data_IF_556521057224
#
_entry.id   IF_556521057224
#
_cell.length_a   1.000
_cell.length_b   1.000
_cell.length_c   1.000
_cell.angle_alpha   90.00
_cell.angle_beta   90.00
_cell.angle_gamma   90.00
#
_symmetry.space_group_name_H-M   'P 1'
#
loop_
_entity.id
_entity.type
_entity.pdbx_description
1 polymer ?
#
# COMPACT_ATOMS: atom_id res chain seq x y z
N UNK A 1 -25.18 -0.81 -8.24
CA UNK A 1 -23.95 -1.71 -8.74
C UNK A 1 -23.06 -2.07 -7.44
N UNK A 2 -22.00 -3.08 -7.69
CA UNK A 2 -21.08 -3.26 -6.83
C UNK A 2 -19.66 -3.15 -6.92
N UNK A 3 -18.97 -3.14 -6.57
CA UNK A 3 -17.16 -3.61 -7.09
C UNK A 3 -16.93 -4.68 -6.48
N UNK A 4 -16.29 -6.00 -7.10
CA UNK A 4 -15.78 -7.23 -7.60
C UNK A 4 -14.50 -7.11 -6.72
N UNK A 5 -13.60 -7.56 -6.28
CA UNK A 5 -12.46 -8.17 -5.77
C UNK A 5 -12.03 -9.79 -6.10
N UNK A 6 -11.73 -10.44 -7.07
CA UNK A 6 -10.93 -11.87 -7.71
C UNK A 6 -9.75 -11.64 -7.00
N UNK A 7 -9.27 -12.85 -6.10
CA UNK A 7 -8.31 -13.22 -6.03
C UNK A 7 -7.60 -14.33 -7.07
N UNK A 8 -6.65 -14.50 -7.86
CA UNK A 8 -6.39 -15.33 -8.77
C UNK A 8 -4.94 -16.11 -9.16
N UNK A 9 -4.84 -17.12 -9.21
CA UNK A 9 -3.26 -17.82 -8.98
C UNK A 9 -3.04 -18.13 -10.88
N UNK A 10 -2.10 -17.24 -11.38
CA UNK A 10 -2.54 -17.14 -13.13
C UNK A 10 -3.58 -16.97 -13.06
N UNK A 11 -4.45 -18.22 -14.08
CA UNK A 11 -5.55 -18.32 -14.98
C UNK A 11 -6.52 -18.14 -13.64
N UNK A 12 -6.56 -18.81 -12.14
CA UNK A 12 -7.09 -19.65 -11.77
C UNK A 12 -8.16 -19.12 -10.69
N UNK A 13 -8.88 -18.47 -10.35
CA UNK A 13 -10.00 -17.79 -9.61
C UNK A 13 -10.21 -18.43 -7.92
N UNK A 14 -9.08 -17.76 -7.01
CA UNK A 14 -8.99 -18.54 -5.76
C UNK A 14 -10.45 -18.75 -5.08
N UNK A 15 -10.66 -16.87 -4.93
CA UNK A 15 -11.97 -16.57 -4.24
C UNK A 15 -11.80 -15.12 -4.82
N UNK A 16 -13.30 -14.18 -4.74
CA UNK A 16 -13.66 -13.31 -4.98
C UNK A 16 -14.52 -12.82 -3.39
N UNK A 17 -14.58 -11.46 -3.41
CA UNK A 17 -15.43 -10.80 -2.55
C UNK A 17 -16.23 -9.73 -3.23
N UNK A 18 -17.42 -9.17 -2.54
CA UNK A 18 -18.32 -8.21 -3.07
C UNK A 18 -18.43 -6.91 -2.36
N UNK A 19 -17.67 -5.60 -3.02
CA UNK A 19 -17.34 -4.62 -1.83
C UNK A 19 -16.77 -4.42 -0.73
N UNK A 20 -15.72 -5.25 -0.78
CA UNK A 20 -14.76 -5.38 0.35
C UNK A 20 -13.46 -6.21 -0.13
N UNK A 21 -12.10 -6.17 0.70
CA UNK A 21 -10.79 -6.96 0.45
C UNK A 21 -10.09 -7.91 2.01
N UNK A 22 -9.99 -8.41 1.82
CA UNK A 22 -9.46 -9.31 2.76
C UNK A 22 -7.85 -9.85 2.51
N UNK A 23 -6.82 -8.86 3.08
CA UNK A 23 -5.31 -8.96 2.47
C UNK A 23 -4.72 -10.48 2.75
N UNK A 24 -5.58 -11.34 3.57
CA UNK A 24 -5.53 -13.07 2.88
C UNK A 24 -3.81 -12.82 3.52
N UNK A 25 -3.33 -13.51 2.45
CA UNK A 25 -1.95 -13.99 2.74
C UNK A 25 -0.46 -12.89 1.79
N UNK A 26 -1.22 -12.09 1.74
CA UNK A 26 -0.60 -10.90 0.99
C UNK A 26 0.17 -9.93 1.97
N UNK A 27 0.87 -9.08 2.16
CA UNK A 27 1.50 -8.02 2.80
C UNK A 27 1.60 -6.41 2.47
N UNK A 28 1.91 -6.02 2.93
CA UNK A 28 2.30 -4.40 2.35
C UNK A 28 3.60 -4.43 1.11
N UNK A 29 4.28 -5.18 1.11
CA UNK A 29 5.16 -5.26 0.22
C UNK A 29 4.77 -5.62 -1.63
N UNK A 30 3.96 -6.44 -1.38
CA UNK A 30 3.06 -7.21 -2.65
C UNK A 30 2.40 -6.37 -3.06
N UNK A 31 2.09 -5.26 -2.82
CA UNK A 31 1.50 -4.13 -2.99
C UNK A 31 1.27 -3.42 -4.80
N UNK A 32 0.77 -3.50 -5.91
CA UNK A 32 1.50 -3.32 -6.67
C UNK A 32 0.38 -2.18 -7.34
N UNK A 33 0.51 -1.03 -8.00
CA UNK A 33 0.50 -0.38 -8.60
C UNK A 33 0.50 -0.09 -10.30
N UNK A 34 -0.16 0.17 -11.24
CA UNK A 34 0.08 0.11 -12.32
C UNK A 34 -0.45 1.45 -12.78
N UNK A 35 -0.21 2.01 -13.50
CA UNK A 35 -0.51 3.42 -14.88
C UNK A 35 -0.64 3.17 -16.17
N UNK A 36 -1.52 3.42 -16.68
CA UNK A 36 -1.74 3.41 -18.26
C UNK A 36 -0.99 4.46 -18.77
N UNK A 37 -0.56 4.87 -20.39
CA UNK A 37 -0.17 5.75 -20.65
C UNK A 37 -0.75 7.06 -21.11
N UNK A 38 -1.74 7.29 -20.28
CA UNK A 38 -3.11 8.20 -20.30
C UNK A 38 -2.74 8.78 -18.52
N UNK A 39 -1.93 8.13 -18.45
CA UNK A 39 -2.34 8.45 -16.28
C UNK A 39 -3.13 7.79 -15.40
N UNK A 40 -3.91 6.95 -16.00
CA UNK A 40 -5.06 6.18 -15.26
C UNK A 40 -4.31 5.14 -14.86
N UNK A 41 -5.60 4.67 -13.76
CA UNK A 41 -4.55 3.07 -13.07
C UNK A 41 -5.37 2.16 -13.59
N UNK A 42 -4.56 1.24 -14.18
CA UNK A 42 -5.03 -0.04 -15.15
C UNK A 42 -5.20 -0.96 -14.08
N UNK A 43 -4.14 -1.09 -12.89
CA UNK A 43 -4.05 -1.93 -12.18
C UNK A 43 -3.90 -1.61 -10.28
N UNK A 44 -4.72 -1.54 -9.56
CA UNK A 44 -4.26 -1.71 -8.17
C UNK A 44 -4.62 -2.95 -7.45
N UNK A 45 -3.56 -3.03 -6.51
CA UNK A 45 -3.90 -4.47 -6.07
C UNK A 45 -2.72 -5.09 -5.30
N UNK A 46 -2.73 -6.31 -5.29
CA UNK A 46 -1.44 -7.31 -4.69
C UNK A 46 -0.91 -8.04 -5.74
N UNK A 47 0.58 -8.28 -5.88
CA UNK A 47 1.06 -9.65 -6.44
C UNK A 47 2.16 -10.02 -5.70
N UNK A 48 2.02 -11.37 -5.54
CA UNK A 48 2.55 -12.29 -4.52
C UNK A 48 3.18 -13.43 -5.65
N UNK A 49 4.38 -13.57 -6.10
CA UNK A 49 5.18 -15.01 -6.72
C UNK A 49 5.07 -16.15 -5.96
N UNK A 50 4.26 -17.26 -6.72
CA UNK A 50 3.62 -18.26 -5.95
C UNK A 50 4.93 -19.13 -5.16
N UNK A 51 6.54 -18.86 -4.90
CA UNK A 51 7.20 -19.71 -4.35
C UNK A 51 7.16 -18.83 -2.75
N UNK A 52 7.03 -17.55 -3.06
CA UNK A 52 6.54 -16.99 -1.58
C UNK A 52 5.53 -16.83 -1.37
N UNK A 53 4.42 -16.64 -1.77
CA UNK A 53 2.78 -17.34 -1.83
C UNK A 53 3.15 -18.61 -0.50
N UNK A 54 3.28 -19.86 -0.86
CA UNK A 54 3.82 -21.26 -1.05
C UNK A 54 4.28 -21.27 0.06
N UNK A 55 5.27 -20.73 0.46
CA UNK A 55 6.30 -20.81 1.77
C UNK A 55 5.45 -20.12 3.22
N UNK A 56 4.23 -18.98 2.48
CA UNK A 56 3.62 -18.22 3.62
C UNK A 56 2.53 -19.50 4.10
N UNK A 57 1.85 -20.16 3.26
CA UNK A 57 0.83 -21.03 3.36
C UNK A 57 1.51 -22.24 4.09
N UNK A 58 2.64 -22.75 4.08
CA UNK A 58 3.16 -23.85 4.77
C UNK A 58 3.13 -23.83 6.22
N UNK A 59 3.93 -22.03 6.17
CA UNK A 59 4.30 -21.35 7.45
C UNK A 59 2.96 -21.44 8.39
N UNK A 60 2.28 -21.08 7.89
CA UNK A 60 0.46 -21.28 8.41
C UNK A 60 -0.17 -23.01 8.66
N UNK A 61 0.55 -23.59 8.30
CA UNK A 61 0.09 -24.82 8.41
C UNK A 61 -0.51 -25.71 6.85
N UNK A 62 -0.55 -24.96 5.73
CA UNK A 62 -1.03 -25.46 4.60
C UNK A 62 -0.10 -25.99 3.63
N UNK A 63 -0.26 -27.44 3.19
CA UNK A 63 0.96 -27.95 2.48
C UNK A 63 -0.04 -28.49 1.39
N UNK A 64 0.75 -29.76 0.82
CA UNK A 64 0.04 -30.84 -0.28
C UNK A 64 -0.91 -31.30 0.53
N UNK A 65 -0.25 -32.14 1.86
CA UNK A 65 -0.65 -33.11 2.75
C UNK A 65 -1.89 -32.93 3.41
N UNK A 66 -1.77 -31.61 3.41
CA UNK A 66 -2.87 -30.79 4.15
C UNK A 66 -4.14 -30.66 3.05
N UNK A 67 -4.01 -30.56 2.16
CA UNK A 67 -5.05 -30.35 1.30
C UNK A 67 -5.32 -31.59 0.49
N UNK A 68 -4.41 -32.56 0.51
CA UNK A 68 -4.76 -34.30 0.24
C UNK A 68 -5.43 -34.68 1.56
N UNK A 69 -5.44 -34.76 2.77
CA UNK A 69 -6.03 -35.05 4.22
C UNK A 69 -7.51 -34.15 3.42
N UNK A 70 -7.83 -33.02 3.54
CA UNK A 70 -8.71 -32.67 3.63
C UNK A 70 -9.88 -32.70 2.24
N UNK A 71 -9.08 -33.29 1.35
CA UNK A 71 -10.10 -33.98 -0.08
C UNK A 71 -10.38 -35.78 0.03
N UNK A 72 -9.47 -36.05 0.67
CA UNK A 72 -10.10 -38.02 1.56
C UNK A 72 -11.19 -37.53 2.70
N UNK A 73 -11.43 -36.79 3.64
CA UNK A 73 -11.92 -36.69 4.61
C UNK A 73 -13.43 -36.03 3.50
N UNK A 74 -13.24 -35.10 2.49
CA UNK A 74 -14.71 -34.82 1.93
C UNK A 74 -15.08 -35.93 1.44
N UNK A 75 -14.50 -36.52 0.33
CA UNK A 75 -14.75 -37.93 -0.55
C UNK A 75 -15.70 -38.99 0.25
N UNK A 76 -14.80 -38.79 1.53
CA UNK A 76 -15.64 -39.92 2.66
C UNK A 76 -16.56 -39.45 2.90
N UNK A 77 -17.24 -38.18 3.63
CA UNK A 77 -17.96 -37.87 3.63
C UNK A 77 -19.36 -38.03 2.82
N UNK A 78 -18.93 -37.70 1.36
CA UNK A 78 -20.29 -38.02 0.13
C UNK A 78 -20.07 -39.13 -0.35
N UNK A 79 -18.91 -40.41 0.11
CA UNK A 79 -18.95 -41.24 0.01
C UNK A 79 -20.36 -42.51 1.37
N UNK A 80 -20.31 -41.64 2.57
CA UNK A 80 -21.48 -42.05 3.59
C UNK A 80 -22.86 -41.59 3.54
N UNK A 81 -22.62 -40.22 2.70
CA UNK A 81 -23.76 -39.46 2.37
C UNK A 81 -24.88 -40.58 1.48
N UNK A 82 -23.65 -40.53 0.31
CA UNK A 82 -24.73 -41.31 -0.84
C UNK A 82 -25.13 -43.02 -0.02
N UNK A 83 -24.63 -43.64 0.29
CA UNK A 83 -24.68 -45.00 1.06
C UNK A 83 -25.60 -44.92 2.23
N UNK A 84 -26.06 -44.11 2.79
CA UNK A 84 -26.82 -43.64 3.38
C UNK A 84 -28.41 -43.45 2.99
N UNK A 85 -27.96 -42.19 1.74
CA UNK A 85 -29.22 -41.82 0.94
C UNK A 85 -29.78 -43.67 -0.08
N UNK A 86 -29.13 -43.89 -0.13
CA UNK A 86 -29.24 -45.40 -1.14
C UNK A 86 -30.18 -46.47 -0.55
N UNK A 87 -29.78 -46.57 0.80
CA UNK A 87 -30.18 -47.35 2.16
C UNK A 87 -31.78 -47.26 2.60
N UNK A 88 -31.89 -45.42 2.66
CA UNK A 88 -32.95 -44.71 3.49
C UNK A 88 -34.05 -44.45 2.08
N UNK A 89 -33.84 -44.80 0.79
CA UNK A 89 -34.82 -44.16 0.18
C UNK A 89 -35.64 -45.38 -0.92
N UNK A 90 -36.38 -45.38 -1.25
CA UNK A 90 -37.72 -46.32 -2.26
C UNK A 90 -37.47 -45.85 -3.64
N UNK A 91 -36.86 -44.54 -4.13
CA UNK A 91 -37.15 -44.61 -5.57
C UNK A 91 -35.79 -45.07 -6.33
N UNK A 92 -36.54 -46.17 -6.89
CA UNK A 92 -35.35 -46.71 -8.11
C UNK A 92 -34.47 -46.01 -9.02
N UNK A 93 -34.97 -44.90 -8.84
CA UNK A 93 -34.30 -44.08 -10.32
C UNK A 93 -33.19 -43.11 -9.61
N UNK A 94 -33.53 -42.46 -8.53
CA UNK A 94 -32.54 -41.78 -7.74
C UNK A 94 -32.14 -42.93 -7.01
N UNK A 95 -32.27 -43.63 -6.57
CA UNK A 95 -30.99 -45.21 -5.91
C UNK A 95 -30.19 -45.23 -7.01
N UNK A 96 -30.41 -45.42 -8.58
CA UNK A 96 -29.59 -45.95 -9.93
C UNK A 96 -28.39 -44.36 -9.92
N UNK A 97 -29.13 -43.51 -10.32
CA UNK A 97 -28.05 -41.46 -10.04
C UNK A 97 -27.36 -41.96 -9.03
N UNK A 98 -27.82 -41.90 -7.72
CA UNK A 98 -26.82 -42.58 -6.75
C UNK A 98 -25.81 -43.05 -6.52
N UNK A 99 -26.01 -44.94 -6.88
CA UNK A 99 -24.75 -45.74 -6.98
C UNK A 99 -24.03 -44.95 -8.10
N UNK A 100 -24.25 -44.54 -9.27
CA UNK A 100 -23.44 -44.70 -10.53
C UNK A 100 -22.34 -42.81 -9.82
N UNK A 101 -23.03 -42.25 -8.80
CA UNK A 101 -21.89 -41.18 -8.40
C UNK A 101 -21.21 -41.90 -7.52
N UNK A 102 -21.41 -42.61 -6.58
CA UNK A 102 -20.57 -43.50 -5.83
C UNK A 102 -19.49 -44.07 -6.32
N UNK A 103 -19.83 -45.11 -7.67
CA UNK A 103 -18.60 -45.55 -9.04
C UNK A 103 -17.74 -44.57 -9.02
N UNK A 104 -18.14 -42.84 -9.30
CA UNK A 104 -17.29 -41.91 -9.82
C UNK A 104 -16.25 -41.95 -8.74
N UNK A 105 -16.56 -41.19 -6.99
CA UNK A 105 -15.74 -40.83 -6.32
C UNK A 105 -15.08 -42.16 -5.87
N UNK A 106 -15.44 -43.56 -5.93
CA UNK A 106 -14.21 -44.53 -5.70
C UNK A 106 -13.47 -44.13 -6.63
N UNK A 107 -13.57 -43.32 -7.67
CA UNK A 107 -12.57 -43.79 -8.90
C UNK A 107 -11.71 -41.99 -8.88
N UNK A 108 -12.19 -41.27 -7.76
CA UNK A 108 -11.28 -40.12 -7.20
C UNK A 108 -10.51 -40.11 -5.85
N UNK A 109 -9.29 -40.16 -6.14
CA UNK A 109 -8.04 -39.73 -5.11
C UNK A 109 -7.63 -38.36 -5.29
N UNK A 110 -6.53 -38.11 -5.08
CA UNK A 110 -5.76 -36.81 -4.61
C UNK A 110 -4.89 -36.61 -6.16
N UNK A 111 -4.40 -37.52 -6.73
CA UNK A 111 -3.31 -37.42 -7.95
C UNK A 111 -4.49 -37.47 -9.33
N UNK A 112 -5.83 -37.90 -8.92
CA UNK A 112 -6.59 -37.93 -10.16
C UNK A 112 -7.17 -37.03 -10.27
N UNK A 113 -7.77 -35.69 -9.13
CA UNK A 113 -7.94 -34.59 -9.04
C UNK A 113 -7.40 -33.51 -9.37
N UNK A 114 -5.40 -33.77 -8.96
CA UNK A 114 -5.35 -32.43 -10.00
C UNK A 114 -5.01 -32.40 -11.12
N UNK A 115 -5.01 -33.55 -11.41
CA UNK A 115 -5.25 -33.79 -13.15
C UNK A 115 -6.77 -32.71 -13.82
N UNK A 116 -7.87 -33.29 -13.13
CA UNK A 116 -8.91 -32.76 -12.93
C UNK A 116 -9.56 -31.14 -12.71
N UNK A 117 -8.82 -30.89 -12.14
CA UNK A 117 -8.88 -29.45 -11.25
C UNK A 117 -8.77 -28.57 -12.61
N UNK A 118 -7.75 -27.83 -13.69
CA UNK A 118 -7.65 -27.51 -14.37
C UNK A 118 -8.79 -27.82 -15.74
N UNK A 119 -9.34 -28.64 -16.02
CA UNK A 119 -10.61 -29.03 -17.13
C UNK A 119 -12.03 -28.68 -16.07
N UNK A 120 -12.02 -28.71 -14.96
CA UNK A 120 -13.08 -28.07 -14.12
C UNK A 120 -13.25 -26.47 -14.18
N UNK A 121 -12.12 -26.03 -14.28
CA UNK A 121 -12.10 -24.38 -13.86
C UNK A 121 -12.11 -23.84 -15.17
N UNK A 122 -11.46 -24.31 -16.11
CA UNK A 122 -10.88 -23.50 -17.68
C UNK A 122 -12.21 -23.61 -18.22
N UNK A 123 -13.68 -24.13 -17.77
CA UNK A 123 -15.08 -24.40 -18.84
C UNK A 123 -15.27 -24.02 -20.45
N UNK A 124 -13.90 -24.06 -21.02
CA UNK A 124 -14.01 -23.56 -22.10
C UNK A 124 -13.23 -24.95 -22.70
N UNK A 125 -14.37 -25.36 -23.64
CA UNK A 125 -13.98 -26.43 -24.43
C UNK A 125 -14.08 -27.85 -23.87
N UNK A 126 -15.34 -28.86 -23.89
CA UNK A 126 -15.78 -30.46 -23.77
C UNK A 126 -14.45 -31.04 -23.96
N UNK A 127 -13.47 -30.90 -23.07
CA UNK A 127 -12.30 -32.49 -22.95
C UNK A 127 -12.85 -33.74 -22.73
N UNK A 128 -13.50 -34.28 -23.35
CA UNK A 128 -13.80 -35.48 -23.10
C UNK A 128 -13.23 -36.66 -22.15
N UNK A 129 -12.73 -36.11 -20.90
CA UNK A 129 -12.50 -36.62 -19.64
C UNK A 129 -13.12 -37.74 -19.26
N UNK A 130 -13.31 -38.44 -18.93
CA UNK A 130 -14.43 -39.81 -18.56
C UNK A 130 -15.22 -39.20 -16.80
N UNK A 131 -14.02 -38.45 -16.34
CA UNK A 131 -14.30 -38.66 -15.33
C UNK A 131 -14.46 -36.72 -14.65
N UNK A 132 -14.40 -35.94 -15.65
CA UNK A 132 -14.92 -33.96 -15.25
C UNK A 132 -15.90 -34.19 -15.08
N UNK A 133 -16.90 -34.70 -15.97
CA UNK A 133 -18.47 -34.25 -16.42
C UNK A 133 -19.09 -34.94 -15.05
N UNK A 134 -19.17 -36.38 -15.34
CA UNK A 134 -19.70 -36.81 -13.93
C UNK A 134 -19.52 -36.33 -12.63
N UNK A 135 -18.12 -35.92 -12.33
CA UNK A 135 -18.12 -35.35 -10.79
C UNK A 135 -18.30 -34.10 -10.85
N UNK A 136 -17.84 -33.04 -12.01
CA UNK A 136 -18.54 -31.82 -11.37
C UNK A 136 -20.17 -31.69 -11.29
N UNK A 137 -20.85 -32.74 -11.84
CA UNK A 137 -22.65 -32.94 -11.33
C UNK A 137 -22.58 -33.63 -9.97
N UNK A 138 -22.06 -34.16 -9.56
CA UNK A 138 -21.74 -34.37 -7.72
C UNK A 138 -21.48 -33.45 -7.23
N UNK A 139 -20.57 -32.52 -7.51
CA UNK A 139 -20.26 -31.00 -7.10
C UNK A 139 -21.44 -30.18 -7.21
N UNK A 140 -22.39 -30.06 -7.85
CA UNK A 140 -23.29 -29.12 -8.04
C UNK A 140 -24.57 -30.21 -7.25
N UNK A 141 -24.43 -31.68 -6.63
CA UNK A 141 -25.49 -31.79 -6.07
C UNK A 141 -25.21 -31.32 -4.40
N UNK A 142 -24.03 -31.18 -4.23
CA UNK A 142 -23.79 -31.08 -2.90
C UNK A 142 -23.45 -29.64 -2.75
N UNK A 143 -23.39 -28.47 -3.46
CA UNK A 143 -23.27 -27.15 -3.09
C UNK A 143 -24.67 -25.85 -3.13
N UNK A 144 -25.82 -26.57 -4.05
CA UNK A 144 -26.54 -25.96 -3.77
C UNK A 144 -26.83 -24.46 -4.65
N UNK A 145 -25.63 -23.77 -5.18
CA UNK A 145 -25.73 -22.74 -5.83
C UNK A 145 -24.84 -22.49 -7.01
N UNK A 146 -25.44 -21.80 -7.64
CA UNK A 146 -25.35 -21.44 -9.06
C UNK A 146 -22.92 -21.14 -9.04
N UNK A 147 -22.30 -21.97 -9.70
CA UNK A 147 -21.06 -22.55 -9.81
C UNK A 147 -20.55 -20.93 -10.16
N UNK A 148 -20.16 -19.89 -9.91
CA UNK A 148 -19.74 -18.66 -9.75
C UNK A 148 -18.15 -18.42 -9.26
N UNK A 149 -17.43 -19.79 -8.42
CA UNK A 149 -15.89 -19.32 -8.41
C UNK A 149 -15.51 -20.72 -7.58
N UNK A 150 -13.95 -21.02 -7.84
CA UNK A 150 -13.69 -22.18 -7.08
C UNK A 150 -13.43 -23.05 -6.09
N UNK A 151 -13.82 -21.39 -4.96
CA UNK A 151 -14.29 -22.10 -3.84
C UNK A 151 -15.43 -22.56 -3.86
N UNK A 152 -16.59 -22.31 -5.01
CA UNK A 152 -17.89 -23.08 -5.27
C UNK A 152 -18.22 -24.87 -5.40
N UNK A 153 -16.72 -24.98 -6.30
CA UNK A 153 -16.46 -26.08 -6.47
C UNK A 153 -15.74 -27.36 -5.94
N UNK A 154 -15.31 -26.51 -5.02
CA UNK A 154 -14.38 -27.40 -3.62
C UNK A 154 -15.66 -26.81 -2.09
N UNK A 155 -16.87 -26.91 -2.14
CA UNK A 155 -16.86 -26.03 -0.61
C UNK A 155 -16.72 -26.33 0.58
N UNK A 156 -15.96 -27.85 0.60
CA UNK A 156 -14.99 -27.44 1.51
C UNK A 156 -13.60 -27.82 1.50
N UNK A 157 -13.02 -27.14 0.59
CA UNK A 157 -11.53 -27.32 0.81
C UNK A 157 -11.19 -25.91 1.09
N UNK A 158 -10.50 -26.19 2.07
CA UNK A 158 -10.55 -24.01 2.36
C UNK A 158 -9.64 -23.59 1.49
N UNK A 159 -9.92 -21.99 1.30
CA UNK A 159 -8.91 -21.68 0.45
C UNK A 159 -7.67 -21.72 0.12
N UNK A 160 -7.17 -21.67 1.63
CA UNK A 160 -5.63 -22.29 1.38
C UNK A 160 -5.31 -23.55 0.61
N UNK A 161 -6.36 -24.13 1.43
CA UNK A 161 -5.27 -25.82 0.65
C UNK A 161 -5.53 -25.96 -0.53
N UNK A 162 -6.88 -25.20 -1.53
CA UNK A 162 -7.37 -25.08 -2.91
C UNK A 162 -5.71 -24.17 -3.51
N UNK A 163 -5.41 -23.30 -3.03
CA UNK A 163 -4.44 -22.05 -3.09
C UNK A 163 -2.95 -22.79 -3.59
N UNK A 164 -2.59 -23.94 -2.16
CA UNK A 164 -1.93 -24.83 -2.33
C UNK A 164 -1.62 -25.52 -3.78
N UNK A 165 -3.19 -26.41 -3.55
CA UNK A 165 -3.36 -27.35 -5.28
C UNK A 165 -3.02 -26.64 -6.29
N UNK A 166 -3.29 -25.59 -6.51
CA UNK A 166 -2.75 -24.27 -7.65
C UNK A 166 -1.66 -24.64 -8.07
N UNK A 167 -0.79 -23.76 -6.76
CA UNK A 167 0.24 -23.62 -6.78
C UNK A 167 1.66 -25.11 -7.12
N UNK A 168 0.87 -26.24 -7.15
CA UNK A 168 1.48 -27.42 -6.88
C UNK A 168 1.25 -27.72 -8.47
N UNK A 169 0.05 -27.68 -9.00
CA UNK A 169 -0.08 -27.86 -10.90
C UNK A 169 0.66 -26.45 -11.52
N UNK A 170 0.72 -25.58 -11.03
CA UNK A 170 1.72 -24.24 -11.41
C UNK A 170 2.86 -24.60 -11.67
N UNK A 171 3.43 -26.04 -10.68
CA UNK A 171 4.86 -25.63 -10.45
C UNK A 171 5.35 -24.70 -9.72
N UNK A 172 4.89 -23.99 -9.13
CA UNK A 172 4.92 -22.36 -8.21
C UNK A 172 5.66 -21.58 -9.46
N UNK A 173 5.29 -21.31 -10.26
CA UNK A 173 5.91 -20.50 -11.25
C UNK A 173 4.43 -19.55 -11.50
N UNK A 174 4.80 -18.36 -11.60
CA UNK A 174 3.86 -17.03 -11.72
C UNK A 174 3.16 -16.49 -10.41
N UNK A 175 2.00 -15.99 -10.22
CA UNK A 175 1.95 -15.13 -9.26
C UNK A 175 0.37 -15.33 -8.94
N UNK A 176 0.59 -15.01 -7.82
CA UNK A 176 -0.72 -15.05 -7.13
C UNK A 176 -1.44 -13.22 -7.28
N UNK A 177 -2.46 -13.12 -7.29
CA UNK A 177 -2.61 -11.49 -7.80
C UNK A 177 -4.29 -11.15 -6.94
N UNK A 178 -4.49 -10.16 -6.61
CA UNK A 178 -5.68 -9.32 -6.20
C UNK A 178 -5.98 -8.50 -6.60
N UNK A 179 -6.81 -7.90 -8.02
CA UNK A 179 -7.52 -6.86 -8.38
C UNK A 179 -8.15 -6.12 -7.24
N UNK A 180 -7.63 -5.01 -7.19
CA UNK A 180 -8.51 -4.24 -6.17
C UNK A 180 -9.33 -2.95 -7.34
N UNK A 181 -9.19 -3.01 -9.08
CA UNK A 181 -8.94 -1.81 -9.03
C UNK A 181 -10.54 -1.22 -9.44
N UNK A 182 -11.80 -2.20 -9.30
CA UNK A 182 -13.21 -1.96 -9.31
C UNK A 182 -13.32 -1.47 -7.80
N UNK A 183 -12.60 -1.65 -6.85
CA UNK A 183 -12.61 -1.33 -5.37
C UNK A 183 -11.99 0.44 -5.42
N UNK A 184 -11.17 0.50 -6.00
CA UNK A 184 -10.67 1.60 -6.24
C UNK A 184 -11.64 3.08 -7.15
N UNK A 185 -11.84 2.23 -8.07
CA UNK A 185 -13.22 3.23 -9.19
C UNK A 185 -14.61 3.53 -8.34
N UNK A 186 -14.62 2.75 -7.56
CA UNK A 186 -16.04 2.69 -7.06
C UNK A 186 -15.67 3.49 -5.40
N UNK A 187 -14.74 3.98 -5.58
CA UNK A 187 -14.19 4.80 -4.19
C UNK A 187 -14.19 4.55 -2.75
N UNK A 188 -13.88 3.40 -2.90
CA UNK A 188 -14.40 2.23 -1.17
C UNK A 188 -12.95 1.91 -0.95
N UNK A 189 -11.64 2.44 -1.12
CA UNK A 189 -10.33 2.40 -1.20
C UNK A 189 -9.84 3.29 -1.27
N UNK A 190 -8.56 3.99 -0.68
CA UNK A 190 -7.97 4.87 -1.18
C UNK A 190 -6.61 4.42 -2.20
N UNK A 191 -5.94 5.37 -2.85
CA UNK A 191 -4.72 5.10 -3.66
C UNK A 191 -3.98 4.42 -2.34
N UNK A 192 -2.97 3.39 -3.50
CA UNK A 192 -1.47 3.50 -2.85
C UNK A 192 -0.96 5.14 -3.00
N UNK A 193 -1.06 5.87 -2.01
CA UNK A 193 -0.35 6.64 -1.99
C UNK A 193 1.10 7.13 -2.31
N UNK A 194 1.71 6.29 -1.47
CA UNK A 194 3.10 6.12 -1.30
C UNK A 194 3.77 5.43 -2.48
N UNK A 195 3.58 4.51 -3.12
CA UNK A 195 3.48 4.39 -4.80
C UNK A 195 3.39 4.93 -5.46
N UNK A 196 2.45 5.62 -5.22
CA UNK A 196 1.76 6.75 -6.29
C UNK A 196 2.86 8.28 -6.14
N UNK A 197 3.71 8.19 -5.19
CA UNK A 197 4.60 9.19 -5.34
C UNK A 197 6.00 8.78 -5.75
N UNK A 198 6.48 7.69 -5.43
CA UNK A 198 7.28 6.83 -5.71
C UNK A 198 7.78 7.05 -7.40
N UNK A 199 6.35 6.69 -8.19
CA UNK A 199 6.17 6.43 -9.46
C UNK A 199 5.76 7.87 -10.11
N UNK A 200 6.08 8.71 -9.45
CA UNK A 200 5.68 10.97 -9.76
C UNK A 200 7.05 10.92 -9.48
N UNK A 201 8.05 10.43 -8.76
CA UNK A 201 9.17 10.83 -8.04
C UNK A 201 9.20 11.88 -7.40
N UNK A 202 8.18 12.24 -6.70
CA UNK A 202 7.28 13.06 -6.39
C UNK A 202 6.84 12.82 -4.68
N UNK A 203 6.54 14.10 -3.66
CA UNK A 203 5.88 14.17 -2.73
C UNK A 203 4.42 15.03 -3.15
N UNK A 204 3.75 15.01 -2.30
CA UNK A 204 2.26 15.71 -2.34
C UNK A 204 2.67 16.87 -1.47
N UNK A 205 3.63 16.93 -1.02
CA UNK A 205 4.52 18.33 -0.19
C UNK A 205 4.94 18.76 -0.86
N UNK A 206 5.85 18.10 -2.18
CA UNK A 206 6.39 19.06 -3.14
C UNK A 206 5.78 19.45 -3.95
N UNK A 207 4.85 18.79 -4.37
CA UNK A 207 3.74 19.44 -5.39
C UNK A 207 3.24 20.65 -4.87
N UNK A 208 2.79 20.48 -3.61
CA UNK A 208 1.97 21.93 -3.44
C UNK A 208 3.23 23.13 -3.16
N UNK A 209 4.85 22.46 -3.01
CA UNK A 209 5.52 23.89 -3.10
C UNK A 209 6.23 23.90 -4.10
N UNK A 210 6.31 23.38 -5.14
CA UNK A 210 6.55 23.29 -7.01
C UNK A 210 5.27 24.54 -7.29
N UNK A 211 4.15 24.01 -7.15
CA UNK A 211 2.90 24.82 -7.50
C UNK A 211 3.15 26.26 -6.82
N UNK A 212 3.85 26.67 -5.61
CA UNK A 212 3.91 27.97 -5.15
C UNK A 212 4.83 28.35 -5.64
N UNK A 213 5.78 27.76 -5.34
CA UNK A 213 7.11 28.80 -6.55
C UNK A 213 6.77 28.81 -8.11
N UNK A 214 6.07 28.28 -8.72
CA UNK A 214 5.25 28.51 -10.30
C UNK A 214 5.12 29.65 -10.08
N UNK A 215 3.88 29.98 -8.91
CA UNK A 215 2.96 31.16 -9.11
C UNK A 215 3.34 32.41 -8.53
N UNK A 216 4.77 31.99 -7.97
CA UNK A 216 5.94 33.05 -7.52
C UNK A 216 6.81 33.91 -8.86
N UNK A 217 6.80 32.88 -9.57
CA UNK A 217 7.35 33.11 -11.01
C UNK A 217 6.50 34.17 -11.86
N UNK A 218 5.35 33.14 -12.04
CA UNK A 218 4.33 33.96 -12.81
C UNK A 218 3.78 35.64 -12.21
N UNK A 219 4.30 35.40 -10.91
CA UNK A 219 3.66 37.07 -10.74
C UNK A 219 4.97 38.21 -10.66
N UNK A 220 6.28 37.49 -10.29
CA UNK A 220 7.70 37.84 -10.95
C UNK A 220 7.90 38.91 -11.96
N UNK A 221 7.13 38.14 -13.15
CA UNK A 221 6.55 38.53 -14.21
C UNK A 221 5.89 39.47 -14.63
N UNK A 222 4.64 39.50 -13.79
CA UNK A 222 4.15 40.84 -13.65
C UNK A 222 4.13 42.66 -13.42
N UNK A 223 5.20 42.20 -12.26
CA UNK A 223 5.58 43.65 -11.94
C UNK A 223 7.46 43.15 -11.82
N UNK A 224 7.88 43.93 -13.36
CA UNK A 224 9.04 44.07 -13.82
C UNK A 224 9.99 45.00 -12.42
N UNK A 225 10.87 44.94 -11.78
CA UNK A 225 11.96 46.14 -10.68
C UNK A 225 10.56 46.51 -9.83
N UNK A 226 10.41 45.75 -9.36
CA UNK A 226 9.84 46.75 -7.90
C UNK A 226 10.16 46.16 -6.43
N UNK A 227 10.69 47.01 -5.61
CA UNK A 227 11.83 46.01 -4.88
C UNK A 227 11.11 45.35 -3.27
N UNK A 228 10.16 46.60 -3.27
CA UNK A 228 8.60 46.06 -2.41
C UNK A 228 8.33 44.60 -3.00
N UNK A 229 7.60 44.37 -3.84
CA UNK A 229 7.32 43.50 -4.54
C UNK A 229 8.31 42.31 -4.31
N UNK A 230 9.18 42.62 -4.70
CA UNK A 230 10.51 41.47 -4.63
C UNK A 230 10.85 40.71 -2.94
N UNK A 231 10.64 41.76 -2.28
CA UNK A 231 10.39 41.84 -0.89
C UNK A 231 8.79 41.02 -0.32
N UNK A 232 8.45 40.35 -0.68
CA UNK A 232 7.20 40.22 -0.22
C UNK A 232 6.73 38.55 -1.03
N UNK A 233 7.44 38.38 -2.40
CA UNK A 233 7.76 37.55 -3.06
C UNK A 233 8.47 36.83 -2.35
N UNK A 234 9.97 36.73 -1.66
CA UNK A 234 10.88 36.60 -1.32
C UNK A 234 10.20 36.02 0.59
N UNK A 235 9.74 36.84 1.05
CA UNK A 235 9.06 36.32 1.88
C UNK A 235 7.63 35.21 1.73
N UNK A 236 6.90 35.06 0.53
CA UNK A 236 6.43 34.14 0.75
C UNK A 236 7.18 32.60 0.30
N UNK A 237 8.44 32.90 -0.50
CA UNK A 237 9.36 31.34 -1.00
C UNK A 237 9.67 30.96 -0.08
N UNK A 238 10.61 31.62 0.89
CA UNK A 238 10.55 30.73 2.22
C UNK A 238 9.90 30.51 3.30
N UNK A 239 8.19 31.42 2.87
CA UNK A 239 7.46 30.74 3.81
C UNK A 239 6.77 29.22 3.25
N UNK A 240 6.76 28.94 2.22
CA UNK A 240 6.48 27.61 1.09
C UNK A 240 7.85 26.79 1.25
N UNK A 241 8.86 27.40 1.99
CA UNK A 241 9.69 26.29 2.23
C UNK A 241 10.10 25.73 3.12
N UNK A 242 9.08 26.68 4.54
CA UNK A 242 9.07 26.19 5.43
C UNK A 242 7.60 25.42 6.18
N UNK A 243 6.83 25.96 5.07
CA UNK A 243 5.99 24.70 5.32
C UNK A 243 5.92 23.45 4.55
N UNK A 244 6.64 23.19 3.43
CA UNK A 244 7.09 22.01 2.81
C UNK A 244 8.22 21.34 4.21
N UNK A 245 9.25 21.89 4.82
CA UNK A 245 9.62 21.48 5.53
C UNK A 245 8.88 20.68 6.74
N UNK A 246 8.07 21.37 7.39
CA UNK A 246 7.83 21.09 8.84
C UNK A 246 6.45 19.87 8.39
N UNK A 247 5.77 20.18 7.35
CA UNK A 247 4.74 19.21 6.65
C UNK A 247 5.22 17.91 6.76
N UNK A 248 6.55 17.81 5.62
CA UNK A 248 7.19 16.56 5.66
C UNK A 248 7.44 16.01 6.51
N UNK A 249 8.54 16.89 7.45
CA UNK A 249 8.77 16.30 9.00
C UNK A 249 7.75 15.79 9.81
N UNK A 250 6.43 16.55 9.89
CA UNK A 250 5.99 15.96 10.86
C UNK A 250 5.06 14.51 9.97
N UNK A 251 4.66 14.99 9.24
CA UNK A 251 4.13 13.41 8.61
C UNK A 251 5.35 12.26 8.48
N UNK A 252 6.45 12.27 8.13
CA UNK A 252 7.40 11.38 8.62
C UNK A 252 7.55 10.65 9.93
N UNK A 253 7.61 11.71 10.98
CA UNK A 253 7.20 11.20 12.28
C UNK A 253 6.17 11.10 12.50
N UNK A 254 4.68 10.90 12.27
CA UNK A 254 3.56 10.86 12.51
C UNK A 254 3.37 9.21 11.95
N UNK A 255 3.30 9.00 10.40
CA UNK A 255 2.69 8.50 10.23
C UNK A 255 3.82 6.99 9.87
N UNK A 256 5.02 7.21 10.13
CA UNK A 256 5.91 5.97 9.98
C UNK A 256 6.98 5.76 11.43
N UNK A 257 5.81 4.51 11.56
CA UNK A 257 6.50 3.78 12.92
C UNK A 257 8.07 3.61 13.39
N UNK A 258 8.75 3.56 12.57
CA UNK A 258 10.46 3.12 12.74
C UNK A 258 11.01 5.15 12.71
N UNK A 259 10.57 5.67 12.41
CA UNK A 259 10.89 7.21 12.31
C UNK A 259 10.09 7.86 14.18
N UNK A 260 8.83 7.50 13.87
CA UNK A 260 8.41 7.86 15.34
C UNK A 260 9.35 7.73 16.39
N UNK A 261 9.52 6.23 16.21
CA UNK A 261 10.58 5.53 17.48
C UNK A 261 11.48 6.26 17.60
N UNK A 262 12.75 6.40 16.53
CA UNK A 262 13.76 7.20 16.34
C UNK A 262 13.40 8.47 17.07
N UNK A 263 12.18 9.05 16.33
CA UNK A 263 12.44 10.26 17.14
C UNK A 263 12.19 10.20 18.53
N UNK A 264 11.38 9.71 19.34
CA UNK A 264 11.22 9.93 20.64
C UNK A 264 12.72 9.16 21.30
N UNK A 265 13.74 8.65 20.82
CA UNK A 265 14.79 8.15 21.19
C UNK A 265 15.58 9.28 21.09
N UNK A 266 15.69 9.85 19.97
CA UNK A 266 16.62 10.59 19.62
C UNK A 266 16.69 12.65 20.24
N UNK A 267 15.11 12.93 20.19
CA UNK A 267 14.57 14.21 20.36
C UNK A 267 14.80 14.59 21.89
N UNK A 268 15.55 15.50 22.29
CA UNK A 268 16.23 15.74 23.61
C UNK A 268 14.86 15.80 24.44
N UNK A 269 13.56 16.45 23.93
CA UNK A 269 12.51 17.15 24.98
C UNK A 269 12.07 15.25 25.46
N UNK A 270 12.00 14.32 24.59
CA UNK A 270 11.60 13.02 24.89
C UNK A 270 12.61 12.07 26.24
N UNK A 271 14.12 12.58 25.30
CA UNK A 271 15.37 11.73 25.84
C UNK A 271 15.62 11.90 27.37
N UNK A 272 14.97 13.13 28.17
CA UNK A 272 15.74 13.87 29.25
C UNK A 272 14.85 13.70 30.64
N UNK A 273 13.61 13.53 30.20
CA UNK A 273 12.42 14.19 30.90
C UNK A 273 11.50 13.57 31.83
N UNK A 274 11.41 11.80 31.79
CA UNK A 274 10.55 11.58 32.68
C UNK A 274 10.39 10.12 32.45
N UNK A 275 10.95 9.25 33.84
CA UNK A 275 10.47 7.83 34.43
C UNK A 275 9.35 7.56 34.07
N UNK A 276 8.37 7.35 33.26
CA UNK A 276 7.04 6.72 32.78
C UNK A 276 6.88 5.54 34.19
N UNK A 277 6.13 5.59 35.11
CA UNK A 277 5.46 4.74 36.23
C UNK A 277 4.50 3.53 35.43
N UNK A 278 4.69 2.08 35.64
CA UNK A 278 3.93 1.44 34.81
C UNK A 278 2.52 1.53 34.51
N UNK A 279 1.67 2.01 35.96
CA UNK A 279 0.15 2.39 36.10
C UNK A 279 -0.01 3.26 35.23
N UNK A 280 0.90 4.16 34.27
CA UNK A 280 0.88 5.32 33.89
C UNK A 280 1.01 4.89 32.19
N UNK A 281 1.70 4.02 31.92
CA UNK A 281 2.48 3.29 30.24
C UNK A 281 1.30 3.60 29.25
N UNK A 282 0.18 2.66 29.96
CA UNK A 282 -0.55 2.55 28.66
C UNK A 282 -1.48 3.94 28.18
N UNK A 283 -1.16 4.59 28.97
CA UNK A 283 -1.96 6.51 28.86
C UNK A 283 -1.11 7.10 28.54
N UNK A 284 0.28 6.65 28.58
CA UNK A 284 1.55 7.30 27.73
C UNK A 284 1.58 6.97 26.34
N UNK A 285 1.08 5.76 25.97
CA UNK A 285 1.20 5.39 24.34
C UNK A 285 -0.35 5.54 23.69
N UNK A 286 -0.98 5.92 24.51
CA UNK A 286 -2.64 6.28 23.96
C UNK A 286 -2.12 7.89 23.40
N UNK A 287 -1.84 8.34 24.23
CA UNK A 287 -1.87 9.99 24.14
C UNK A 287 -0.10 10.61 23.56
N UNK A 288 0.39 9.64 22.71
CA UNK A 288 1.69 9.64 22.73
C UNK A 288 2.04 10.18 20.94
N UNK A 289 1.21 10.27 20.15
CA UNK A 289 1.25 10.87 18.66
C UNK A 289 0.86 12.25 19.37
N UNK A 290 -0.22 12.74 19.71
CA UNK A 290 -0.39 13.82 20.16
C UNK A 290 0.47 14.87 20.52
N UNK A 291 1.38 14.67 21.70
CA UNK A 291 2.42 14.96 22.29
C UNK A 291 3.27 14.97 20.87
N UNK A 292 3.71 14.12 20.82
CA UNK A 292 4.79 14.10 19.28
C UNK A 292 4.46 15.08 18.55
N UNK A 293 3.15 15.31 17.83
CA UNK A 293 2.33 16.27 16.82
C UNK A 293 2.54 17.61 18.12
N UNK A 294 2.04 18.11 19.05
CA UNK A 294 2.43 19.02 19.64
C UNK A 294 4.00 19.90 20.26
N UNK A 295 4.71 19.02 20.31
CA UNK A 295 6.36 19.08 19.89
C UNK A 295 6.62 19.67 18.98
N UNK A 296 6.55 19.05 17.72
CA UNK A 296 6.76 19.55 15.82
C UNK A 296 6.12 20.76 15.94
N UNK A 297 4.99 21.09 16.48
CA UNK A 297 3.95 22.44 16.35
C UNK A 297 5.14 23.36 16.53
N UNK A 298 5.85 23.26 17.57
CA UNK A 298 6.57 24.22 18.65
C UNK A 298 7.63 24.76 17.68
N UNK A 299 8.10 23.80 16.89
CA UNK A 299 9.41 23.62 15.94
C UNK A 299 9.10 25.37 15.25
N UNK A 300 10.78 26.10 15.18
CA UNK A 300 10.83 27.03 14.37
C UNK A 300 11.52 26.27 13.12
N UNK A 301 10.46 25.90 11.64
CA UNK A 301 11.41 25.59 10.62
C UNK A 301 12.50 26.96 9.75
N UNK A 302 12.06 28.15 10.09
CA UNK A 302 13.09 29.05 10.12
C UNK A 302 14.49 28.95 10.48
N UNK A 303 14.57 27.98 11.70
CA UNK A 303 16.02 27.77 12.20
C UNK A 303 16.61 26.46 11.20
N UNK A 304 17.32 27.14 10.18
CA UNK A 304 17.33 25.61 9.54
C UNK A 304 18.71 24.85 10.00
N UNK A 305 19.42 25.60 10.91
CA UNK A 305 20.44 24.63 11.87
C UNK A 305 19.88 23.52 12.72
N UNK A 306 18.67 24.30 13.68
CA UNK A 306 18.10 23.01 14.21
C UNK A 306 17.05 22.11 13.45
N UNK A 307 16.54 22.13 11.81
CA UNK A 307 16.47 21.82 10.75
C UNK A 307 16.81 20.67 10.45
N UNK A 308 18.47 20.80 9.80
CA UNK A 308 19.65 20.31 9.72
C UNK A 308 19.94 19.15 10.37
N UNK A 309 19.85 19.43 11.98
CA UNK A 309 19.79 18.15 12.68
C UNK A 309 18.44 17.49 12.66
N UNK A 310 17.60 18.01 12.90
CA UNK A 310 16.16 16.98 12.84
C UNK A 310 16.43 16.40 11.98
N UNK A 311 16.47 16.50 10.37
CA UNK A 311 16.66 15.88 9.42
C UNK A 311 17.29 15.11 9.22
N UNK A 312 18.55 14.95 9.66
CA UNK A 312 19.71 13.89 9.56
C UNK A 312 19.69 13.27 10.73
N UNK A 313 19.46 13.69 11.84
CA UNK A 313 19.06 12.86 12.91
C UNK A 313 18.44 11.31 13.29
N UNK A 314 16.82 12.37 12.31
CA UNK A 314 15.83 11.87 12.53
C UNK A 314 15.62 11.13 10.86
N UNK A 315 15.46 11.96 9.92
CA UNK A 315 15.01 11.33 8.91
C UNK A 315 15.94 10.81 7.77
N UNK A 316 17.62 10.57 8.30
CA UNK A 316 18.41 10.55 7.78
C UNK A 316 18.93 11.30 6.26
N UNK A 317 18.23 12.16 5.84
CA UNK A 317 18.32 13.22 4.83
C UNK A 317 19.89 14.15 5.53
N UNK A 318 20.91 14.40 4.24
CA UNK A 318 21.66 15.48 4.24
C UNK A 318 21.65 16.53 3.81
N UNK A 319 21.67 17.68 4.65
CA UNK A 319 22.12 18.94 3.64
C UNK A 319 23.03 19.39 2.83
N UNK A 320 23.31 19.81 1.57
CA UNK A 320 24.22 20.36 0.94
C UNK A 320 25.14 21.46 2.00
N UNK A 321 26.06 21.77 2.48
CA UNK A 321 27.29 22.82 3.21
C UNK A 321 26.82 24.00 2.12
N UNK A 322 26.96 23.85 1.02
CA UNK A 322 27.10 25.53 0.09
C UNK A 322 25.19 25.48 0.40
N UNK A 323 24.32 24.71 -0.08
CA UNK A 323 22.78 25.67 0.44
C UNK A 323 22.88 26.13 1.84
N UNK A 324 23.23 25.72 2.92
CA UNK A 324 23.04 25.87 4.00
C UNK A 324 23.32 27.54 4.04
N UNK A 325 24.85 27.70 3.74
CA UNK A 325 24.87 28.91 3.73
C UNK A 325 24.06 30.20 3.20
N UNK A 326 23.65 29.54 2.04
CA UNK A 326 22.90 30.73 1.22
C UNK A 326 21.36 30.54 1.01
N UNK A 327 20.80 29.79 1.92
CA UNK A 327 19.53 29.88 2.73
C UNK A 327 19.64 30.79 3.96
N UNK A 328 20.63 30.30 4.66
CA UNK A 328 20.92 31.59 6.48
C UNK A 328 20.59 33.08 5.55
N UNK A 329 21.60 33.12 4.68
CA UNK A 329 21.37 34.79 4.09
C UNK A 329 20.05 35.06 3.47
N UNK A 330 19.56 34.29 3.26
CA UNK A 330 18.16 34.36 2.42
C UNK A 330 16.78 34.07 3.57
N UNK A 331 16.66 33.48 4.33
CA UNK A 331 15.95 33.49 5.65
C UNK A 331 16.26 34.83 6.36
N UNK A 332 17.77 35.25 6.69
CA UNK A 332 18.09 36.34 7.56
C UNK A 332 17.23 37.67 6.82
N UNK A 333 17.12 37.72 5.44
CA UNK A 333 16.57 38.98 4.54
C UNK A 333 15.38 39.05 4.52
N UNK A 334 14.46 37.44 4.56
CA UNK A 334 13.56 37.32 5.08
C UNK A 334 12.61 37.60 6.17
N UNK A 335 13.42 37.48 7.52
CA UNK A 335 13.56 37.80 8.75
C UNK A 335 13.08 39.68 9.26
N UNK A 336 14.10 40.37 8.17
CA UNK A 336 14.19 41.75 8.12
C UNK A 336 13.64 42.53 7.41
N UNK A 337 13.28 41.70 6.27
CA UNK A 337 11.71 41.90 5.32
C UNK A 337 10.60 41.75 6.59
N UNK A 338 9.89 40.83 7.15
CA UNK A 338 8.59 40.63 7.62
C UNK A 338 8.97 41.60 9.22
N UNK A 339 9.52 41.47 9.89
CA UNK A 339 9.67 41.83 11.10
C UNK A 339 10.43 43.41 11.38
N UNK A 340 10.92 43.66 10.16
CA UNK A 340 11.71 44.76 10.28
C UNK A 340 11.16 46.18 8.78
N UNK A 341 10.00 45.85 8.25
CA UNK A 341 9.88 46.10 7.12
C UNK A 341 10.86 46.26 6.30
N UNK A 342 11.65 45.82 5.83
CA UNK A 342 12.90 45.51 5.10
C UNK A 342 14.09 46.62 5.56
N UNK A 343 14.35 46.30 6.58
CA UNK A 343 15.26 46.99 7.39
C UNK A 343 16.29 46.28 8.29
N UNK A 344 17.71 46.28 7.88
CA UNK A 344 18.52 45.47 8.92
C UNK A 344 18.43 46.57 10.39
N UNK A 345 19.28 45.56 11.11
CA UNK A 345 19.70 45.72 12.56
C UNK A 345 20.08 47.04 12.42
N UNK A 346 21.26 47.23 11.36
CA UNK A 346 21.77 48.97 11.48
C UNK A 346 21.13 50.15 10.93
N UNK A 347 19.59 50.06 10.43
CA UNK A 347 18.84 50.53 9.87
C UNK A 347 18.51 50.52 8.07
N UNK A 348 19.78 50.05 8.12
CA UNK A 348 19.94 49.74 6.29
C UNK A 348 18.88 49.20 5.45
N UNK A 349 17.87 50.23 4.44
CA UNK A 349 17.38 49.06 3.89
C UNK A 349 17.57 48.17 2.84
N UNK A 350 16.87 47.19 2.97
CA UNK A 350 17.36 45.66 1.79
C UNK A 350 16.20 46.07 0.77
N UNK A 351 17.37 46.18 -0.62
CA UNK A 351 16.54 45.84 -1.72
C UNK A 351 16.92 45.13 -2.56
N UNK A 352 16.01 44.02 -2.84
CA UNK A 352 16.18 42.81 -3.42
C UNK A 352 15.88 43.07 -5.12
N UNK A 353 16.63 43.38 -6.18
CA UNK A 353 16.54 43.05 -7.82
C UNK A 353 15.67 41.65 -8.02
N UNK A 354 15.27 41.95 -9.41
CA UNK A 354 14.18 40.86 -10.06
C UNK A 354 15.42 39.47 -10.31
N UNK A 355 16.76 40.05 -10.17
CA UNK A 355 17.77 39.19 -10.23
C UNK A 355 18.46 38.42 -9.26
N UNK A 356 18.22 39.13 -7.87
CA UNK A 356 18.57 38.61 -6.77
C UNK A 356 17.21 37.84 -5.93
N UNK A 357 16.03 37.95 -6.58
CA UNK A 357 14.95 37.32 -6.49
C UNK A 357 15.14 35.69 -7.24
N UNK A 358 15.20 36.14 -8.71
CA UNK A 358 16.00 34.68 -9.08
C UNK A 358 16.58 33.55 -8.60
N UNK A 359 17.85 34.09 -8.05
CA UNK A 359 18.83 33.45 -7.71
C UNK A 359 18.25 32.76 -6.24
N UNK A 360 17.44 33.59 -5.49
CA UNK A 360 16.96 33.09 -4.03
C UNK A 360 15.64 32.06 -4.68
N UNK A 361 15.40 31.99 -5.06
CA UNK A 361 13.65 31.12 -5.74
C UNK A 361 14.62 30.02 -6.34
N UNK A 362 15.64 29.91 -7.32
CA UNK A 362 16.26 28.72 -7.71
C UNK A 362 17.26 28.07 -6.19
N UNK A 363 17.65 28.95 -5.39
CA UNK A 363 18.32 27.98 -4.60
C UNK A 363 17.34 27.39 -3.59
N UNK A 364 15.64 27.71 -2.73
CA UNK A 364 15.33 27.31 -2.10
C UNK A 364 14.67 26.22 -3.15
N UNK A 365 14.19 26.20 -4.25
CA UNK A 365 13.55 25.14 -5.39
C UNK A 365 14.47 24.03 -5.33
N UNK A 366 16.12 24.14 -5.45
CA UNK A 366 16.73 23.14 -5.86
C UNK A 366 17.39 22.33 -4.04
N UNK A 367 17.10 23.26 -3.32
CA UNK A 367 17.18 22.89 -2.11
C UNK A 367 15.76 21.29 -1.51
N UNK A 368 15.11 22.25 -1.90
CA UNK A 368 13.47 21.59 -1.57
C UNK A 368 13.40 20.01 -2.22
N UNK A 369 13.92 20.37 -3.82
CA UNK A 369 13.93 19.36 -4.71
C UNK A 369 14.97 18.07 -4.28
N UNK A 370 15.72 18.51 -3.32
CA UNK A 370 17.00 17.45 -3.08
C UNK A 370 16.67 16.72 -1.73
N UNK A 371 15.77 17.42 -1.34
CA UNK A 371 15.58 16.90 0.05
C UNK A 371 14.06 16.07 -0.06
N UNK A 372 13.50 16.39 -1.10
CA UNK A 372 12.33 15.55 -1.67
C UNK A 372 12.64 13.95 -2.40
N UNK A 373 13.78 14.38 -3.03
CA UNK A 373 14.16 12.74 -3.70
C UNK A 373 14.60 12.06 -2.58
N UNK A 374 15.36 12.53 -1.67
CA UNK A 374 15.99 11.12 -0.44
C UNK A 374 14.43 11.08 0.04
N UNK A 375 13.50 11.87 0.69
CA UNK A 375 12.41 11.19 0.94
C UNK A 375 11.50 10.07 0.24
N UNK A 376 11.76 10.23 -0.96
CA UNK A 376 11.02 9.61 -1.87
C UNK A 376 12.05 8.01 -1.98
N UNK A 377 13.30 8.31 -1.63
CA UNK A 377 14.21 7.35 -2.17
C UNK A 377 14.03 6.18 -0.52
N UNK A 378 13.11 6.56 0.66
CA UNK A 378 13.23 5.83 1.61
C UNK A 378 11.65 5.61 2.19
N UNK A 379 10.86 6.15 0.97
CA UNK A 379 9.02 6.00 1.01
C UNK A 379 8.55 5.07 1.65
N UNK A 380 9.37 3.78 1.02
CA UNK A 380 8.92 2.42 1.25
C UNK A 380 9.41 1.69 1.66
N UNK A 381 10.40 2.49 2.33
CA UNK A 381 11.30 1.42 3.47
C UNK A 381 10.29 2.07 4.70
N UNK A 382 9.74 0.63 5.43
CA UNK A 382 9.32 0.33 6.75
C UNK A 382 10.37 0.73 7.99
#
# INVERSE_FOLDING_TARGET
MGAYVSTKINNYEVTWSKNYFDEWFFHKNDRIRIVDDNGEISFIGYRVDLQTLKNRLELAGYNIYSAEKELECLIKEWREYFREFIKNNDDLERIKVANSQLQILDKINFDSLLNLIPILINNSEIVDHELALPFKEIITYFDGAFVESLSTLFPTISTENLAIVLIHIENSIGFCEADLTELYLDERMDDFFDIAQVQKQKTYVYETFEQSILDLYKLKNLQINNSIFNNMLLGNAVSAMEAYLFDTFKRQVIDKESIKRRYVEVYDNFNNKANIKPENLFNFLDNLDEKISNEIDRLSFHNIDLVKGLYKNILCCSFENNDINELRRIISQRHDIVHRNGRTLSGDQIQITTESLEICLICISNFIKNIDYQIIDNLLDD
#
